data_IF_403192713235
#
_entry.id   IF_403192713235
#
_cell.length_a   1.000
_cell.length_b   1.000
_cell.length_c   1.000
_cell.angle_alpha   90.00
_cell.angle_beta   90.00
_cell.angle_gamma   90.00
#
_symmetry.space_group_name_H-M   'P 1'
#
loop_
_entity.id
_entity.type
_entity.pdbx_description
1 polymer ?
#
# COMPACT_ATOMS: atom_id res chain seq x y z
N UNK A 1 7.88 -13.90 7.87
CA UNK A 1 7.30 -14.06 9.63
C UNK A 1 5.95 -13.70 9.18
N UNK A 2 5.55 -13.06 8.79
CA UNK A 2 3.79 -13.19 7.99
C UNK A 2 3.23 -13.84 7.30
N UNK A 3 4.20 -14.73 6.10
CA UNK A 3 3.99 -16.00 5.97
C UNK A 3 3.58 -17.16 6.80
N UNK A 4 4.80 -17.76 7.89
CA UNK A 4 4.25 -18.25 8.81
C UNK A 4 3.25 -18.53 9.36
N UNK A 5 2.61 -16.98 9.93
CA UNK A 5 1.48 -16.83 10.47
C UNK A 5 0.20 -16.90 9.32
N UNK A 6 0.15 -17.36 7.90
CA UNK A 6 -0.61 -16.80 6.89
C UNK A 6 -1.15 -15.74 6.87
N UNK A 7 -0.28 -14.47 7.22
CA UNK A 7 -0.77 -13.10 7.20
C UNK A 7 -0.56 -12.83 5.71
N UNK A 8 -1.59 -12.29 5.34
CA UNK A 8 -2.21 -12.06 3.29
C UNK A 8 -1.31 -10.24 3.64
N UNK A 9 0.10 -10.64 2.86
CA UNK A 9 0.63 -9.38 2.68
C UNK A 9 0.73 -9.20 0.90
N UNK A 10 1.71 -8.09 0.69
CA UNK A 10 2.26 -7.35 -0.40
C UNK A 10 3.31 -6.41 -0.64
N UNK A 11 4.02 -6.64 -1.45
CA UNK A 11 5.09 -5.47 -1.65
C UNK A 11 4.29 -4.14 -1.95
N UNK A 12 4.59 -3.06 -1.15
CA UNK A 12 4.13 -1.66 -1.66
C UNK A 12 4.99 -0.54 -2.34
N UNK A 13 3.89 0.68 -2.91
CA UNK A 13 4.24 1.99 -2.65
C UNK A 13 6.39 1.83 -3.48
N UNK A 14 7.46 2.50 -3.10
CA UNK A 14 8.33 2.65 -3.27
C UNK A 14 9.18 1.34 -3.44
N UNK A 15 8.96 0.16 -2.99
CA UNK A 15 9.58 -1.39 -3.04
C UNK A 15 8.86 -1.70 -4.01
N UNK A 16 7.74 -1.46 -4.17
CA UNK A 16 6.82 -2.14 -4.98
C UNK A 16 7.26 -1.69 -6.34
N UNK A 17 7.71 -0.29 -6.78
CA UNK A 17 8.59 0.43 -7.80
C UNK A 17 9.88 -0.13 -8.30
N UNK A 18 10.61 -0.07 -6.95
CA UNK A 18 11.64 -0.80 -7.37
C UNK A 18 11.57 -2.21 -7.51
N UNK A 19 10.69 -3.00 -7.42
CA UNK A 19 10.73 -4.37 -7.87
C UNK A 19 10.08 -4.53 -9.11
N UNK A 20 9.20 -3.70 -9.93
CA UNK A 20 9.00 -3.19 -11.10
C UNK A 20 10.25 -2.82 -11.99
N UNK A 21 10.52 -1.82 -11.37
CA UNK A 21 12.08 -1.50 -12.21
C UNK A 21 12.94 -2.07 -12.80
N UNK A 22 13.49 -2.83 -11.99
CA UNK A 22 14.82 -3.57 -11.79
C UNK A 22 14.74 -4.71 -10.71
N UNK A 23 13.74 -5.39 -10.42
CA UNK A 23 13.70 -6.37 -9.03
C UNK A 23 14.57 -6.59 -7.86
N UNK A 24 14.81 -5.25 -7.58
CA UNK A 24 15.26 -4.69 -6.80
C UNK A 24 14.78 -3.70 -5.93
N UNK A 25 15.43 -3.55 -4.51
CA UNK A 25 15.15 -2.41 -3.66
C UNK A 25 15.34 -0.92 -4.72
N UNK A 26 15.01 -0.08 -4.29
CA UNK A 26 15.55 1.23 -5.10
C UNK A 26 16.85 1.75 -4.08
N UNK A 27 17.82 1.76 -4.47
CA UNK A 27 19.26 1.73 -3.71
C UNK A 27 19.07 2.91 -2.80
N UNK A 28 18.67 4.27 -2.64
CA UNK A 28 18.59 5.23 -2.12
C UNK A 28 17.28 5.32 -1.26
N UNK A 29 16.39 4.43 -1.27
CA UNK A 29 15.51 4.30 -0.14
C UNK A 29 15.74 3.57 1.22
N UNK A 30 15.38 4.50 2.37
CA UNK A 30 16.23 4.39 3.72
C UNK A 30 14.98 3.14 4.55
N UNK A 31 14.13 2.62 3.88
CA UNK A 31 12.53 2.15 4.05
C UNK A 31 11.80 0.59 3.09
N UNK A 32 11.41 -0.30 3.89
CA UNK A 32 10.60 -1.13 2.48
C UNK A 32 9.35 -0.33 2.96
N UNK A 33 7.96 -1.20 2.23
CA UNK A 33 7.05 -0.80 2.27
C UNK A 33 5.89 -2.14 2.31
N UNK A 34 5.03 -2.17 2.94
CA UNK A 34 3.95 -3.77 2.79
C UNK A 34 3.04 -3.34 2.79
N UNK A 35 2.18 -3.94 2.17
CA UNK A 35 0.35 -3.78 2.50
C UNK A 35 -0.15 -5.42 3.34
N UNK A 36 -0.77 -5.21 3.91
CA UNK A 36 -1.45 -6.20 4.26
C UNK A 36 -3.06 -5.80 5.05
N UNK A 37 -3.94 -6.90 4.94
CA UNK A 37 -5.07 -6.72 5.59
C UNK A 37 -5.78 -6.43 6.56
N UNK A 38 -6.91 -5.42 6.84
CA UNK A 38 -7.15 -5.18 8.39
C UNK A 38 -7.03 -6.19 9.38
N UNK A 39 -7.75 -7.54 8.54
CA UNK A 39 -7.69 -8.73 9.62
C UNK A 39 -6.74 -9.72 10.09
N UNK A 40 -5.57 -9.31 9.14
CA UNK A 40 -4.10 -9.48 9.50
C UNK A 40 -3.56 -8.67 10.49
N UNK A 41 -3.60 -6.94 10.33
CA UNK A 41 -3.04 -6.39 11.46
C UNK A 41 -4.16 -6.92 12.75
N UNK A 42 -5.17 -7.23 12.51
CA UNK A 42 -6.27 -7.41 14.32
C UNK A 42 -5.55 -8.49 14.23
N UNK A 43 -5.12 -9.62 13.27
CA UNK A 43 -4.50 -11.00 14.19
C UNK A 43 -2.79 -10.34 14.76
N UNK A 44 -2.34 -9.61 14.25
CA UNK A 44 -1.00 -9.76 14.51
C UNK A 44 -1.37 -8.95 16.15
N UNK A 45 -1.67 -7.87 16.15
CA UNK A 45 -2.17 -7.08 17.53
C UNK A 45 -2.86 -8.13 18.13
N UNK A 46 -3.38 -8.98 18.43
CA UNK A 46 -3.54 -10.33 19.69
C UNK A 46 -2.95 -11.45 19.46
N UNK A 47 -1.77 -11.58 18.26
CA UNK A 47 -1.37 -13.03 18.61
C UNK A 47 0.13 -12.60 19.71
N UNK A 48 0.76 -13.39 20.26
CA UNK A 48 1.81 -13.78 20.86
C UNK A 48 2.93 -13.78 20.26
N UNK A 49 4.28 -13.04 20.90
CA UNK A 49 5.61 -12.91 20.03
C UNK A 49 6.30 -14.64 20.05
N UNK A 50 5.71 -15.48 20.83
CA UNK A 50 6.11 -16.99 20.70
C UNK A 50 5.24 -17.61 19.47
N UNK A 51 4.67 -17.28 18.65
CA UNK A 51 3.76 -17.42 17.43
C UNK A 51 3.74 -16.47 16.55
N UNK A 52 3.94 -15.35 16.57
CA UNK A 52 4.92 -14.54 15.71
C UNK A 52 6.07 -14.13 15.47
N UNK A 53 6.95 -15.23 15.39
CA UNK A 53 8.59 -15.48 15.63
C UNK A 53 9.11 -14.12 15.31
N UNK A 54 9.67 -12.75 15.41
CA UNK A 54 10.33 -12.11 15.01
C UNK A 54 11.53 -12.47 15.18
N UNK A 55 12.27 -12.69 14.13
CA UNK A 55 13.92 -12.77 14.03
C UNK A 55 14.70 -12.29 14.46
N UNK A 56 15.92 -12.65 15.45
CA UNK A 56 16.46 -11.77 16.38
C UNK A 56 17.28 -11.04 15.63
N UNK A 57 17.72 -9.97 16.36
CA UNK A 57 18.43 -8.73 16.08
C UNK A 57 16.87 -7.71 15.29
N UNK A 58 15.72 -8.51 15.16
CA UNK A 58 14.44 -6.99 14.57
C UNK A 58 13.48 -6.69 15.95
N UNK A 59 13.00 -5.79 16.11
CA UNK A 59 11.48 -5.28 16.94
C UNK A 59 10.49 -5.54 15.88
N UNK A 60 9.31 -5.56 16.23
CA UNK A 60 8.22 -5.82 15.82
C UNK A 60 7.45 -4.59 16.71
N UNK A 61 7.15 -2.96 16.25
CA UNK A 61 6.55 -2.32 16.32
C UNK A 61 5.05 -2.35 16.24
N UNK A 62 3.57 -2.18 16.96
CA UNK A 62 2.64 -2.72 16.55
C UNK A 62 1.60 -1.29 17.39
N UNK A 63 0.91 -0.26 16.83
CA UNK A 63 0.01 0.50 16.94
C UNK A 63 -1.22 -0.09 17.68
N UNK A 64 -1.74 0.26 19.17
CA UNK A 64 -2.81 0.01 19.71
C UNK A 64 -2.85 -1.40 19.60
N UNK A 65 -1.82 -2.22 20.27
CA UNK A 65 -1.60 -3.59 21.07
C UNK A 65 -0.90 -3.76 22.27
N UNK A 66 -1.85 -4.49 23.28
CA UNK A 66 -1.05 -4.75 24.56
C UNK A 66 -0.03 -5.50 24.86
N UNK A 67 0.92 -6.35 23.69
CA UNK A 67 1.59 -6.77 23.61
C UNK A 67 2.78 -6.72 22.53
N UNK A 68 2.47 -5.49 22.10
CA UNK A 68 4.04 -4.90 21.35
C UNK A 68 4.02 -3.54 21.75
N UNK A 69 5.60 -3.21 21.34
CA UNK A 69 5.38 -1.75 21.59
C UNK A 69 4.86 -1.01 20.88
N UNK A 70 4.08 0.65 20.46
CA UNK A 70 3.71 0.48 19.43
C UNK A 70 5.10 2.07 18.87
N UNK A 71 6.41 1.69 19.51
CA UNK A 71 7.70 2.51 18.91
C UNK A 71 6.64 4.18 18.15
N UNK A 72 7.16 4.23 16.84
CA UNK A 72 7.14 5.85 15.90
C UNK A 72 5.72 4.93 15.48
N UNK A 73 5.10 3.78 15.46
CA UNK A 73 3.93 3.58 14.77
C UNK A 73 2.48 4.40 14.83
N UNK A 74 1.64 4.48 13.77
CA UNK A 74 0.65 5.41 14.11
C UNK A 74 -0.81 4.62 13.32
N UNK A 75 -1.95 5.74 13.29
CA UNK A 75 -2.70 4.69 12.68
C UNK A 75 -2.84 4.74 10.89
N UNK A 76 -2.28 5.37 10.52
CA UNK A 76 -1.22 5.43 8.98
C UNK A 76 -0.26 4.10 9.01
N UNK A 77 0.64 3.93 9.77
CA UNK A 77 1.48 2.97 9.90
C UNK A 77 1.37 2.43 11.07
N UNK A 78 0.41 1.03 11.09
CA UNK A 78 -0.18 0.70 12.25
C UNK A 78 1.07 -0.58 12.78
N UNK A 79 2.14 -1.03 11.76
CA UNK A 79 3.07 -1.82 12.30
C UNK A 79 4.59 -1.30 11.86
N UNK A 80 5.59 -1.08 12.23
CA UNK A 80 6.88 -1.62 11.93
C UNK A 80 7.74 -2.65 12.39
N UNK A 81 8.52 -3.07 11.26
CA UNK A 81 9.17 -4.10 11.57
C UNK A 81 10.98 -3.34 11.37
N UNK A 82 11.56 -2.93 12.21
CA UNK A 82 12.76 -2.34 12.66
C UNK A 82 13.81 -3.37 12.71
N UNK A 83 15.03 -3.29 12.23
CA UNK A 83 16.27 -3.78 12.13
C UNK A 83 16.88 -3.06 13.16
N UNK A 84 17.11 -3.79 14.35
CA UNK A 84 17.75 -2.98 15.73
C UNK A 84 19.00 -2.88 15.87
N UNK A 85 19.99 -3.08 14.82
CA UNK A 85 21.71 -2.86 14.48
C UNK A 85 21.57 -1.79 13.31
N UNK A 86 21.15 -1.29 12.51
CA UNK A 86 21.29 -0.52 11.29
C UNK A 86 20.35 0.38 11.65
N UNK A 87 19.05 0.36 11.93
CA UNK A 87 18.08 1.18 11.89
C UNK A 87 16.75 1.21 10.71
N UNK A 88 17.54 0.24 9.83
CA UNK A 88 16.35 -0.22 8.69
C UNK A 88 14.98 -0.23 8.95
N UNK A 89 14.02 -0.20 8.12
CA UNK A 89 12.73 -0.51 8.88
C UNK A 89 11.98 -0.73 7.55
N UNK A 90 10.61 -1.39 7.80
CA UNK A 90 9.76 -1.71 6.92
C UNK A 90 8.20 -1.61 7.54
N UNK A 91 8.03 -0.12 6.66
CA UNK A 91 6.62 0.43 7.16
C UNK A 91 5.56 -1.06 6.41
N UNK A 92 3.99 -1.13 7.24
CA UNK A 92 3.22 -2.10 7.03
C UNK A 92 1.78 -1.86 7.31
N UNK A 93 1.44 -1.06 6.02
CA UNK A 93 0.51 -0.33 5.75
C UNK A 93 -1.06 -1.52 6.13
N UNK A 94 -2.05 -1.17 6.62
CA UNK A 94 -3.18 -1.95 6.45
C UNK A 94 -4.36 -1.33 5.79
N UNK A 95 -4.79 -2.17 4.66
CA UNK A 95 -5.84 -1.96 3.90
C UNK A 95 -7.11 -2.78 4.09
N UNK A 96 -8.20 -1.93 3.74
CA UNK A 96 -9.72 -2.49 4.66
C UNK A 96 -10.20 -2.26 3.04
N UNK A 97 -11.42 -3.34 2.81
CA UNK A 97 -12.35 -2.99 1.74
C UNK A 97 -13.42 -2.30 1.66
N UNK A 98 -13.90 -1.86 0.89
CA UNK A 98 -15.02 -1.20 0.96
C UNK A 98 -15.40 -1.01 -0.67
N UNK A 99 -17.20 -0.44 -0.39
CA UNK A 99 -17.47 -0.53 -1.93
C UNK A 99 -17.62 1.44 -2.09
N UNK A 100 -17.28 1.50 -3.45
CA UNK A 100 -16.76 2.86 -3.48
C UNK A 100 -16.96 3.56 -4.94
N UNK A 101 -16.60 4.66 -5.47
CA UNK A 101 -16.65 5.37 -6.92
C UNK A 101 -15.33 4.85 -7.13
N UNK A 102 -15.25 4.68 -8.64
CA UNK A 102 -13.85 5.01 -9.00
C UNK A 102 -13.40 5.66 -10.39
N UNK A 103 -12.93 5.97 -10.37
CA UNK A 103 -13.11 7.09 -11.74
C UNK A 103 -11.92 6.34 -12.89
N UNK A 104 -12.65 6.03 -13.52
CA UNK A 104 -12.07 5.21 -14.70
C UNK A 104 -10.96 5.39 -15.34
N UNK A 105 -10.46 6.55 -15.33
CA UNK A 105 -9.67 7.05 -16.35
C UNK A 105 -8.50 6.69 -16.37
N UNK A 106 -7.83 5.62 -15.45
CA UNK A 106 -6.31 5.29 -14.97
C UNK A 106 -6.32 3.66 -16.05
N UNK A 107 -7.92 3.22 -15.93
CA UNK A 107 -7.76 1.60 -16.78
C UNK A 107 -6.73 1.31 -17.89
N UNK A 108 -5.80 0.54 -18.05
CA UNK A 108 -4.97 0.27 -19.75
C UNK A 108 -6.24 -0.30 -19.90
N UNK A 109 -6.06 0.36 -21.17
CA UNK A 109 -6.33 -0.63 -22.74
C UNK A 109 -6.79 -2.19 -23.15
N UNK A 110 -5.83 -2.40 -22.37
CA UNK A 110 -5.64 -4.55 -22.28
C UNK A 110 -6.50 -4.83 -21.06
N UNK A 111 -7.22 -4.27 -20.12
CA UNK A 111 -8.23 -5.02 -18.90
C UNK A 111 -9.46 -5.72 -19.81
N UNK A 112 -9.77 -6.74 -19.09
CA UNK A 112 -10.63 -8.11 -20.00
C UNK A 112 -12.18 -7.34 -19.18
N UNK A 113 -12.94 -7.35 -20.69
CA UNK A 113 -14.27 -6.87 -20.70
C UNK A 113 -15.33 -7.47 -19.97
N UNK A 114 -15.37 -8.17 -19.30
CA UNK A 114 -16.65 -8.80 -18.51
C UNK A 114 -16.63 -8.84 -16.65
N UNK A 115 -17.63 -8.08 -16.14
CA UNK A 115 -18.54 -9.08 -15.66
C UNK A 115 -19.97 -7.30 -14.87
N UNK A 116 -21.54 -8.02 -14.88
CA UNK A 116 -22.66 -7.17 -14.93
C UNK A 116 -22.05 -5.86 -13.59
N UNK A 117 -22.08 -4.85 -14.13
CA UNK A 117 -21.71 -3.46 -13.53
C UNK A 117 -23.06 -3.23 -12.77
N UNK A 118 -22.98 -3.40 -11.24
CA UNK A 118 -24.35 -2.92 -10.63
C UNK A 118 -24.47 -1.54 -10.57
N UNK A 119 -25.61 -1.50 -11.29
CA UNK A 119 -25.69 0.11 -11.63
C UNK A 119 -26.87 0.66 -10.65
N UNK A 120 -26.02 1.64 -10.08
CA UNK A 120 -27.31 2.10 -9.03
C UNK A 120 -27.41 3.82 -9.29
N UNK A 121 -28.71 4.24 -10.35
CA UNK A 121 -29.07 5.61 -10.52
C UNK A 121 -27.71 6.00 -11.22
N UNK A 122 -28.53 6.85 -11.95
CA UNK A 122 -27.61 7.43 -13.80
C UNK A 122 -26.30 6.83 -13.88
N UNK A 123 -25.89 5.34 -13.89
CA UNK A 123 -24.84 4.58 -14.46
C UNK A 123 -23.74 4.71 -13.87
N UNK A 124 -23.93 5.06 -12.67
CA UNK A 124 -22.73 5.16 -11.75
C UNK A 124 -21.73 3.53 -11.01
N UNK A 125 -20.49 3.21 -11.31
CA UNK A 125 -20.07 1.54 -11.09
C UNK A 125 -19.62 2.18 -9.34
N UNK A 126 -20.11 1.32 -8.91
CA UNK A 126 -19.87 0.54 -7.46
C UNK A 126 -19.02 0.06 -7.74
N UNK A 127 -17.68 0.39 -7.41
CA UNK A 127 -16.46 -0.91 -7.46
C UNK A 127 -16.17 -1.13 -5.51
N UNK A 128 -15.92 -2.34 -5.73
CA UNK A 128 -14.98 -3.11 -4.61
C UNK A 128 -13.55 -2.63 -4.39
N UNK A 129 -13.44 -1.64 -3.61
CA UNK A 129 -12.43 -0.92 -3.32
C UNK A 129 -11.38 -1.55 -2.18
N UNK A 130 -10.36 -1.07 -1.93
CA UNK A 130 -9.26 -1.18 -0.81
C UNK A 130 -8.24 -0.53 -0.98
N UNK A 131 -7.52 0.24 0.55
CA UNK A 131 -6.86 1.38 1.25
C UNK A 131 -6.74 1.21 2.11
N UNK A 132 -5.70 1.69 2.96
CA UNK A 132 -4.59 1.87 4.11
C UNK A 132 -5.74 3.05 4.92
N UNK A 133 -5.92 3.61 6.34
CA UNK A 133 -6.28 4.69 6.44
C UNK A 133 -6.08 6.02 5.84
N UNK A 134 -6.58 7.51 5.79
CA UNK A 134 -6.37 8.51 5.07
C UNK A 134 -4.95 9.15 5.87
N UNK A 135 -4.03 9.52 5.38
CA UNK A 135 -3.03 10.52 5.93
C UNK A 135 -1.76 10.87 4.69
N UNK A 136 -0.95 11.93 5.21
CA UNK A 136 -0.03 12.55 5.21
C UNK A 136 1.25 11.92 3.85
N UNK A 137 0.85 10.28 4.23
CA UNK A 137 2.19 9.34 4.22
C UNK A 137 1.82 9.08 2.01
N UNK A 138 0.49 9.48 2.09
CA UNK A 138 0.24 9.73 0.63
C UNK A 138 0.11 11.37 -0.17
N UNK A 139 0.61 11.84 0.83
CA UNK A 139 0.96 13.55 -0.08
C UNK A 139 1.37 13.59 -1.77
N UNK A 140 2.15 12.35 -2.40
CA UNK A 140 3.00 12.86 -3.35
C UNK A 140 2.01 11.87 -4.56
N UNK A 141 1.05 10.89 -4.05
CA UNK A 141 0.22 10.27 -4.96
C UNK A 141 -0.50 11.35 -5.88
N UNK A 142 -0.50 11.08 -7.66
CA UNK A 142 -1.04 11.56 -8.07
C UNK A 142 -2.22 11.55 -8.21
N UNK A 143 -3.19 10.35 -8.38
CA UNK A 143 -4.88 10.27 -8.21
C UNK A 143 -4.83 10.04 -6.44
N UNK A 144 -4.28 10.00 -5.72
CA UNK A 144 -5.11 9.93 -4.76
C UNK A 144 -5.89 10.85 -4.09
N UNK A 145 -7.01 10.73 -3.63
CA UNK A 145 -8.02 12.18 -2.93
C UNK A 145 -7.73 12.81 -1.87
N UNK A 146 -7.68 14.01 -1.71
CA UNK A 146 -7.74 15.15 -0.70
C UNK A 146 -8.86 14.97 0.41
N UNK A 147 -8.45 14.47 1.62
CA UNK A 147 -9.56 14.43 2.52
C UNK A 147 -9.63 15.76 2.99
N UNK A 148 -10.89 15.92 2.73
CA UNK A 148 -11.94 16.96 3.08
C UNK A 148 -12.42 17.99 2.06
N UNK A 149 -11.44 17.77 0.92
CA UNK A 149 -12.34 18.54 -0.36
C UNK A 149 -12.98 17.47 -1.69
N UNK A 150 -13.95 18.33 -2.33
CA UNK A 150 -14.78 17.77 -3.00
C UNK A 150 -13.77 17.43 -3.92
N UNK A 151 -14.43 16.18 -4.50
CA UNK A 151 -13.76 15.74 -5.93
C UNK A 151 -13.48 16.57 -7.49
N UNK A 152 -13.24 17.50 -7.36
CA UNK A 152 -13.37 18.25 -8.33
C UNK A 152 -12.17 19.84 -8.45
N UNK A 153 -11.54 19.82 -7.59
CA UNK A 153 -10.55 20.77 -7.07
C UNK A 153 -8.76 20.75 -7.97
N UNK A 154 -8.76 21.14 -9.42
CA UNK A 154 -8.07 21.21 -9.96
C UNK A 154 -6.61 20.92 -9.38
N UNK A 155 -5.81 20.12 -10.16
CA UNK A 155 -4.51 19.14 -9.26
C UNK A 155 -3.21 20.20 -9.47
N UNK A 156 -3.60 21.12 -9.77
CA UNK A 156 -2.08 22.23 -9.82
C UNK A 156 -1.64 22.85 -8.25
N UNK A 157 -1.94 22.04 -7.78
CA UNK A 157 -1.43 22.53 -6.01
C UNK A 157 -0.17 22.40 -5.48
N UNK A 158 0.65 23.36 -5.16
CA UNK A 158 1.90 23.66 -4.62
C UNK A 158 1.91 22.27 -3.27
N UNK A 159 3.19 21.71 -3.46
CA UNK A 159 3.36 20.64 -1.97
C UNK A 159 3.56 21.23 -1.17
N UNK A 160 2.56 20.31 -0.31
CA UNK A 160 2.27 20.52 0.94
C UNK A 160 2.14 18.75 1.91
N UNK A 161 3.10 19.13 2.63
CA UNK A 161 3.09 17.83 2.84
C UNK A 161 2.58 17.81 4.22
N UNK A 162 1.54 18.15 4.73
CA UNK A 162 -0.01 18.19 5.84
C UNK A 162 -1.26 17.45 5.05
N UNK A 163 -0.94 17.27 3.26
CA UNK A 163 -2.20 17.25 2.89
C UNK A 163 -2.10 15.65 3.29
N UNK A 164 -3.58 15.60 4.10
CA UNK A 164 -4.09 13.95 4.19
C UNK A 164 -4.59 13.55 2.71
N UNK A 165 -4.41 12.56 2.26
CA UNK A 165 -4.74 11.68 1.05
C UNK A 165 -5.38 10.61 1.33
N UNK A 166 -6.63 10.13 0.60
CA UNK A 166 -6.57 8.58 1.32
C UNK A 166 -6.25 8.04 -0.84
N UNK A 167 -5.56 6.63 -0.01
CA UNK A 167 -5.35 6.03 -1.22
C UNK A 167 -6.12 4.85 -1.40
N UNK A 168 -7.21 4.65 -2.63
CA UNK A 168 -7.97 3.73 -2.50
C UNK A 168 -8.22 3.12 -4.05
N UNK A 169 -8.14 2.29 -4.38
CA UNK A 169 -7.90 1.41 -5.47
C UNK A 169 -8.81 0.29 -5.63
N UNK A 170 -9.35 -0.42 -6.85
CA UNK A 170 -9.82 -1.38 -7.17
C UNK A 170 -9.37 -2.14 -6.44
N UNK A 171 -10.02 -3.55 -6.21
CA UNK A 171 -9.49 -5.07 -5.02
C UNK A 171 -8.52 -5.58 -6.08
N UNK A 172 -9.61 -5.91 -7.36
CA UNK A 172 -8.85 -6.79 -8.26
C UNK A 172 -7.42 -6.25 -8.80
N UNK A 173 -6.95 -5.00 -8.55
CA UNK A 173 -5.49 -4.41 -8.59
C UNK A 173 -4.70 -5.28 -7.96
N UNK A 174 -5.01 -5.37 -6.36
CA UNK A 174 -4.18 -6.46 -5.53
C UNK A 174 -4.19 -8.04 -5.76
N UNK A 175 -5.50 -8.01 -5.87
CA UNK A 175 -5.66 -9.64 -5.97
C UNK A 175 -6.30 -10.47 -6.97
N UNK A 176 -6.24 -11.14 -7.59
CA UNK A 176 -4.86 -12.45 -6.51
C UNK A 176 -3.94 -11.49 -6.53
N UNK A 177 -3.36 -12.26 -5.37
CA UNK A 177 -1.59 -12.10 -5.43
C UNK A 177 -0.45 -12.54 -6.62
N UNK A 178 0.63 -12.29 -6.81
CA UNK A 178 1.69 -12.93 -8.15
C UNK A 178 2.34 -12.72 -7.12
N UNK A 179 3.17 -13.93 -7.73
CA UNK A 179 4.89 -14.20 -6.74
C UNK A 179 5.52 -13.06 -7.50
N UNK A 180 6.47 -12.37 -6.94
CA UNK A 180 7.74 -11.59 -7.58
C UNK A 180 8.92 -11.50 -7.24
N UNK A 181 9.85 -11.81 -7.56
CA UNK A 181 11.39 -11.30 -7.05
C UNK A 181 11.67 -10.07 -7.00
N UNK A 182 12.87 -10.38 -5.80
CA UNK A 182 12.97 -9.26 -5.00
C UNK A 182 14.22 -9.74 -4.90
N UNK A 183 15.33 -9.05 -5.92
CA UNK A 183 17.04 -9.86 -5.51
C UNK A 183 16.79 -11.11 -5.98
N UNK A 184 17.48 -11.78 -4.10
CA UNK A 184 17.34 -13.25 -4.09
C UNK A 184 15.64 -13.94 -3.65
N UNK A 185 14.77 -12.83 -3.09
CA UNK A 185 13.58 -13.86 -2.38
C UNK A 185 12.70 -13.80 -3.39
N UNK A 186 11.97 -14.48 -3.31
CA UNK A 186 10.44 -14.63 -3.81
C UNK A 186 9.27 -13.59 -2.63
N UNK A 187 8.43 -13.49 -3.12
CA UNK A 187 7.00 -12.62 -2.35
C UNK A 187 6.01 -12.37 -3.20
N UNK A 188 5.65 -11.72 -2.45
CA UNK A 188 3.82 -11.34 -3.12
C UNK A 188 3.91 -9.87 -3.65
N UNK A 189 3.36 -9.90 -4.85
CA UNK A 189 3.07 -8.55 -5.46
C UNK A 189 1.44 -8.34 -5.62
N UNK A 190 1.18 -7.41 -6.06
CA UNK A 190 -0.37 -7.02 -6.57
C UNK A 190 -0.55 -7.45 -8.07
N UNK A 191 -1.78 -7.83 -8.36
CA UNK A 191 -1.95 -8.54 -9.76
C UNK A 191 -1.65 -7.60 -10.49
N UNK A 192 -2.17 -6.37 -10.71
CA UNK A 192 -2.16 -5.54 -11.45
C UNK A 192 -1.27 -3.96 -10.74
N UNK A 193 0.20 -4.73 -10.79
CA UNK A 193 1.04 -3.65 -10.46
C UNK A 193 1.31 -2.06 -11.48
N UNK A 194 1.56 -2.39 -12.42
CA UNK A 194 1.23 -1.48 -13.54
C UNK A 194 0.32 -0.31 -13.14
N UNK A 195 -1.32 -0.70 -13.10
CA UNK A 195 -2.23 0.48 -12.78
C UNK A 195 -1.97 0.81 -11.60
N UNK A 196 -1.64 -0.02 -10.48
CA UNK A 196 -0.95 0.26 -8.84
C UNK A 196 0.25 1.56 -8.88
N UNK A 197 0.70 1.42 -9.37
CA UNK A 197 2.03 2.27 -9.77
C UNK A 197 1.76 3.53 -10.47
N UNK A 198 1.21 3.33 -11.35
CA UNK A 198 0.63 4.34 -12.36
C UNK A 198 -0.71 5.53 -11.39
N UNK A 199 -1.04 5.28 -10.41
CA UNK A 199 -2.29 5.50 -9.61
C UNK A 199 -1.71 6.53 -9.00
N UNK A 200 -0.09 5.62 -8.01
CA UNK A 200 0.24 6.84 -7.08
C UNK A 200 1.14 7.64 -8.01
N UNK A 201 2.13 6.76 -9.06
CA UNK A 201 3.19 8.05 -9.27
C UNK A 201 2.91 9.05 -10.98
N UNK A 202 2.37 8.24 -11.12
CA UNK A 202 1.71 8.50 -12.30
C UNK A 202 1.88 8.14 -13.90
N UNK A 203 1.66 8.55 -14.61
CA UNK A 203 2.06 8.12 -16.52
C UNK A 203 3.38 7.99 -16.78
N UNK A 204 4.46 8.48 -16.08
CA UNK A 204 5.86 8.55 -15.91
C UNK A 204 6.79 7.65 -14.74
N UNK A 205 6.10 7.05 -13.89
CA UNK A 205 6.46 6.31 -13.00
C UNK A 205 7.50 5.45 -13.60
N UNK A 206 7.92 5.46 -14.62
CA UNK A 206 9.25 4.22 -15.62
C UNK A 206 10.64 5.38 -15.34
N UNK A 207 10.21 6.98 -15.67
CA UNK A 207 11.40 8.14 -15.65
C UNK A 207 11.50 8.04 -13.89
N UNK A 208 12.77 7.79 -13.51
CA UNK A 208 13.30 8.59 -12.35
C UNK A 208 12.95 10.08 -12.65
N UNK A 209 12.08 10.93 -11.94
CA UNK A 209 12.83 12.44 -11.37
C UNK A 209 13.46 12.72 -10.89
N UNK A 210 14.95 13.34 -11.33
CA UNK A 210 15.83 13.98 -11.11
C UNK A 210 15.27 14.66 -9.22
N UNK A 211 15.59 14.27 -8.21
CA UNK A 211 14.36 14.76 -7.12
C UNK A 211 15.60 15.96 -7.18
N UNK A 212 15.27 17.05 -7.62
CA UNK A 212 15.93 18.33 -7.00
C UNK A 212 15.75 18.57 -5.65
#
# INVERSE_FOLDING_TARGET
MLENVHVVYWIDSGTLLGVYRARQLIPWDYNADVGIMRAGLNYIRSTDKEVLKVPEGYNLEVFNSSLYDPGETSMAVPVKFVDTKFGFYANVYAFEEFEGLFKDDIKPASAPVEEEVVTVGDGVIVEKLMGPAPSEHWHRCIHCLVVGEDEDTDSSRKFDPTVVKHFRIPRDWVFPLRPCKVEMFEVMCPAQMTSYLMYIFGNRFLTPELWE
#
